data_IF_171421477404
#
_entry.id   IF_171421477404
#
_cell.length_a   1.000
_cell.length_b   1.000
_cell.length_c   1.000
_cell.angle_alpha   90.00
_cell.angle_beta   90.00
_cell.angle_gamma   90.00
#
_symmetry.space_group_name_H-M   'P 1'
#
loop_
_entity.id
_entity.type
_entity.pdbx_description
1 polymer ?
#
# COMPACT_ATOMS: atom_id res chain seq x y z
N UNK A 1 42.07 45.54 2.92
CA UNK A 1 40.88 45.75 3.83
C UNK A 1 40.22 44.32 3.09
N UNK A 2 39.28 43.57 4.65
CA UNK A 2 38.24 42.71 4.43
C UNK A 2 37.00 43.16 3.92
N UNK A 3 36.45 43.00 3.37
CA UNK A 3 35.11 43.53 2.91
C UNK A 3 33.79 42.64 4.53
N UNK A 4 32.39 43.65 3.95
CA UNK A 4 31.58 43.19 4.89
C UNK A 4 31.93 41.76 5.26
N UNK A 5 31.69 41.23 4.27
CA UNK A 5 31.22 39.77 4.09
C UNK A 5 31.73 38.63 4.61
N UNK A 6 33.02 38.87 4.71
CA UNK A 6 34.02 38.17 5.94
C UNK A 6 33.45 37.72 7.17
N UNK A 7 32.77 38.55 8.02
CA UNK A 7 31.59 38.80 9.04
C UNK A 7 31.25 37.28 9.08
N UNK A 8 30.65 36.63 7.84
CA UNK A 8 29.42 35.85 7.74
C UNK A 8 30.33 34.60 7.08
N UNK A 9 31.45 34.70 6.89
CA UNK A 9 32.28 33.52 6.41
C UNK A 9 31.80 32.14 7.32
N UNK A 10 30.53 31.45 6.71
CA UNK A 10 30.73 30.33 7.57
C UNK A 10 31.88 29.49 8.01
N UNK A 11 32.19 29.13 9.27
CA UNK A 11 32.87 28.67 10.26
C UNK A 11 33.05 27.20 9.12
N UNK A 12 34.33 26.59 8.81
CA UNK A 12 34.30 25.03 7.63
C UNK A 12 34.19 24.22 8.86
N UNK A 13 33.98 24.54 10.35
CA UNK A 13 34.50 23.23 11.99
C UNK A 13 32.82 23.26 11.67
N UNK A 14 31.81 24.15 11.85
CA UNK A 14 30.72 23.45 11.81
C UNK A 14 30.42 21.94 11.25
N UNK A 15 30.26 21.23 12.35
CA UNK A 15 30.08 20.09 11.53
C UNK A 15 28.71 20.11 10.64
N UNK A 16 28.71 19.58 9.17
CA UNK A 16 27.52 19.06 8.36
C UNK A 16 26.39 18.59 9.07
N UNK A 17 25.44 19.42 8.74
CA UNK A 17 24.01 18.45 9.08
C UNK A 17 23.49 17.73 8.24
N UNK A 18 23.21 16.54 8.34
CA UNK A 18 22.19 15.87 7.23
C UNK A 18 21.14 15.64 7.57
N UNK A 19 20.36 16.02 6.28
CA UNK A 19 19.04 15.71 6.68
C UNK A 19 18.18 14.16 5.98
N UNK A 20 17.72 13.85 7.15
CA UNK A 20 16.84 12.61 6.74
C UNK A 20 15.23 12.85 6.38
N UNK A 21 15.42 12.43 4.98
CA UNK A 21 14.09 11.92 4.42
C UNK A 21 13.29 11.12 5.07
N UNK A 22 12.23 10.16 5.33
CA UNK A 22 11.22 8.89 5.47
C UNK A 22 10.06 9.62 5.15
N UNK A 23 9.47 8.14 4.23
CA UNK A 23 7.91 7.89 4.37
C UNK A 23 7.33 7.25 5.02
N UNK A 24 6.29 8.29 5.76
CA UNK A 24 5.80 8.11 7.17
C UNK A 24 4.05 7.53 6.55
N UNK A 25 3.56 6.65 7.17
CA UNK A 25 1.67 6.15 6.91
C UNK A 25 1.47 7.98 7.87
N UNK A 26 0.20 8.03 6.92
CA UNK A 26 -0.43 9.59 7.44
C UNK A 26 -0.80 9.59 9.05
N UNK A 27 -1.59 8.47 9.45
CA UNK A 27 -2.08 8.02 10.84
C UNK A 27 -1.00 8.01 11.75
N UNK A 28 0.10 7.61 11.46
CA UNK A 28 0.70 7.66 12.37
C UNK A 28 2.49 9.05 12.59
N UNK A 29 2.14 9.80 11.56
CA UNK A 29 2.56 11.63 11.51
C UNK A 29 2.08 11.85 12.46
N UNK A 30 0.52 11.93 12.48
CA UNK A 30 -0.92 12.83 13.10
C UNK A 30 -0.11 12.48 14.33
N UNK A 31 -0.42 11.41 14.81
CA UNK A 31 0.13 10.87 16.10
C UNK A 31 1.34 11.21 16.90
N UNK A 32 2.74 11.17 15.80
CA UNK A 32 3.69 11.65 16.68
C UNK A 32 3.89 12.65 16.92
N UNK A 33 3.16 13.63 15.41
CA UNK A 33 2.94 15.44 15.52
C UNK A 33 2.28 15.96 16.63
N UNK A 34 1.07 15.65 17.00
CA UNK A 34 0.57 15.48 18.21
C UNK A 34 1.26 15.63 19.31
N UNK A 35 1.64 14.15 19.74
CA UNK A 35 2.53 14.24 20.94
C UNK A 35 3.55 15.10 20.94
N UNK A 36 4.59 15.18 19.73
CA UNK A 36 5.25 16.43 19.95
C UNK A 36 4.95 17.88 20.58
N UNK A 37 4.04 18.23 19.45
CA UNK A 37 3.15 19.54 20.03
C UNK A 37 2.82 19.29 21.46
N UNK A 38 2.28 18.64 22.09
CA UNK A 38 1.90 18.25 23.78
C UNK A 38 3.36 18.10 24.63
N UNK A 39 4.40 17.93 23.51
CA UNK A 39 5.62 18.21 24.70
C UNK A 39 6.46 19.71 24.01
N UNK A 40 5.77 20.41 23.54
CA UNK A 40 6.60 21.58 23.17
C UNK A 40 7.60 21.38 22.53
N UNK A 41 8.15 19.74 21.56
CA UNK A 41 8.84 20.01 20.45
C UNK A 41 8.65 19.86 18.98
N UNK A 42 9.81 20.23 18.58
CA UNK A 42 9.78 20.43 17.07
C UNK A 42 9.41 19.18 17.03
N UNK A 43 9.35 18.71 15.21
CA UNK A 43 9.48 17.19 14.81
C UNK A 43 11.11 17.05 14.29
N UNK A 44 11.46 17.32 14.16
CA UNK A 44 13.00 17.71 14.00
C UNK A 44 14.05 17.38 15.17
N UNK A 45 13.46 18.46 16.50
CA UNK A 45 13.76 18.01 17.85
C UNK A 45 13.75 16.58 18.32
N UNK A 46 12.34 15.71 18.13
CA UNK A 46 11.93 14.73 18.94
C UNK A 46 12.75 13.60 17.90
N UNK A 47 12.72 13.67 16.60
CA UNK A 47 13.66 12.61 15.54
C UNK A 47 15.04 12.67 16.05
N UNK A 48 15.70 13.87 16.02
CA UNK A 48 17.05 13.91 16.58
C UNK A 48 17.12 13.22 18.39
N UNK A 49 16.67 13.37 19.11
CA UNK A 49 16.05 12.77 20.40
C UNK A 49 16.03 11.46 20.39
N UNK A 50 15.77 10.56 19.51
CA UNK A 50 14.97 9.55 19.61
C UNK A 50 16.32 8.81 18.99
N UNK A 51 16.87 9.50 17.59
CA UNK A 51 18.07 8.75 17.01
C UNK A 51 19.60 8.91 17.99
N UNK A 52 19.93 10.29 18.95
CA UNK A 52 20.59 10.24 20.04
C UNK A 52 20.66 8.71 20.75
N UNK A 53 18.76 9.17 21.30
CA UNK A 53 18.57 7.44 22.59
C UNK A 53 18.94 6.50 21.67
N UNK A 54 18.74 6.06 20.25
CA UNK A 54 19.19 5.07 19.47
C UNK A 54 20.67 4.46 19.92
N UNK A 55 21.53 5.50 19.41
CA UNK A 55 22.54 5.13 19.46
C UNK A 55 23.53 5.30 20.22
N UNK A 56 23.30 6.32 21.65
CA UNK A 56 24.46 6.54 22.80
C UNK A 56 23.72 5.80 23.91
N UNK A 57 22.43 5.35 23.78
CA UNK A 57 22.12 3.93 25.01
C UNK A 57 22.55 2.69 24.27
N UNK A 58 23.26 2.28 25.76
CA UNK A 58 23.79 0.96 25.53
C UNK A 58 23.05 -0.22 25.96
N UNK A 59 21.91 0.41 27.01
CA UNK A 59 20.73 -0.41 27.43
C UNK A 59 19.98 -0.09 26.14
N UNK A 60 19.71 0.56 25.25
CA UNK A 60 18.46 0.04 24.40
C UNK A 60 19.11 -0.81 23.68
N UNK A 61 20.37 -1.44 23.23
CA UNK A 61 20.93 -2.34 22.08
C UNK A 61 20.60 -3.66 22.56
N UNK A 62 20.28 -3.79 23.92
CA UNK A 62 19.91 -4.76 24.77
C UNK A 62 18.07 -5.12 24.13
N UNK A 63 17.61 -4.09 23.73
CA UNK A 63 16.14 -4.32 24.04
C UNK A 63 15.94 -4.57 22.43
N UNK A 64 16.84 -3.99 21.67
CA UNK A 64 16.77 -4.32 20.45
C UNK A 64 17.01 -5.38 19.38
N UNK A 65 17.67 -6.33 20.59
CA UNK A 65 18.06 -7.12 20.28
C UNK A 65 16.78 -8.35 20.65
N UNK A 66 16.31 -8.10 21.85
CA UNK A 66 15.42 -8.65 22.22
C UNK A 66 14.14 -8.30 21.66
N UNK A 67 14.19 -7.38 21.07
CA UNK A 67 12.54 -6.96 20.03
C UNK A 67 12.92 -7.34 18.32
N UNK A 68 14.14 -7.85 17.68
CA UNK A 68 14.33 -8.32 16.93
C UNK A 68 14.09 -10.28 16.98
N UNK A 69 14.23 -10.91 18.60
CA UNK A 69 13.54 -11.84 18.67
C UNK A 69 11.80 -12.14 18.83
N UNK A 70 11.75 -11.18 19.63
CA UNK A 70 9.97 -11.45 19.66
C UNK A 70 9.66 -10.86 18.20
N UNK A 71 9.73 -9.99 17.33
CA UNK A 71 9.44 -9.81 15.93
C UNK A 71 9.51 -11.26 15.23
N UNK A 72 10.53 -11.77 15.48
CA UNK A 72 11.14 -13.35 14.58
C UNK A 72 9.70 -14.08 15.25
N UNK A 73 9.44 -14.48 16.42
CA UNK A 73 8.87 -14.80 16.82
C UNK A 73 7.26 -15.16 16.57
N UNK A 74 6.79 -13.41 16.55
CA UNK A 74 5.68 -12.64 15.82
C UNK A 74 5.07 -13.01 14.50
N UNK A 75 6.31 -13.16 13.84
CA UNK A 75 6.15 -12.64 12.46
C UNK A 75 6.04 -14.49 11.72
N UNK A 76 6.96 -15.77 13.04
CA UNK A 76 6.62 -16.73 12.99
C UNK A 76 5.40 -17.53 13.49
N UNK A 77 4.77 -16.92 13.93
CA UNK A 77 3.56 -17.17 14.83
C UNK A 77 2.17 -16.88 13.89
N UNK A 78 2.65 -15.59 12.99
CA UNK A 78 1.66 -15.36 12.37
C UNK A 78 1.54 -16.43 11.23
N UNK A 79 2.68 -16.47 10.69
CA UNK A 79 2.69 -18.21 9.72
C UNK A 79 2.42 -18.78 10.03
N UNK A 80 2.33 -19.28 11.22
CA UNK A 80 1.73 -20.47 12.02
C UNK A 80 0.04 -20.54 12.01
N UNK A 81 -0.22 -19.41 12.17
CA UNK A 81 -1.68 -19.10 12.04
C UNK A 81 -2.19 -19.12 10.92
N UNK A 82 -1.37 -18.48 10.06
CA UNK A 82 -2.48 -18.71 8.59
C UNK A 82 -2.04 -20.10 7.94
N UNK A 83 -1.37 -21.09 8.41
CA UNK A 83 -1.40 -22.35 8.39
C UNK A 83 -2.96 -23.42 9.08
N UNK A 84 -2.95 -22.69 10.47
CA UNK A 84 -4.27 -23.24 10.91
C UNK A 84 -5.46 -22.65 11.42
N UNK A 85 -5.74 -21.38 10.35
CA UNK A 85 -7.39 -21.06 9.70
C UNK A 85 -7.15 -22.27 8.36
N UNK A 86 -8.04 -22.82 9.08
CA UNK A 86 -8.85 -23.87 7.90
C UNK A 86 -9.85 -22.25 7.32
N UNK A 87 -8.99 -21.56 6.13
CA UNK A 87 -10.11 -20.63 5.53
C UNK A 87 -11.03 -21.61 4.72
N UNK A 88 -12.08 -21.78 5.27
CA UNK A 88 -13.02 -22.29 3.97
C UNK A 88 -12.33 -21.43 2.87
N UNK A 89 -11.80 -21.82 2.11
CA UNK A 89 -11.54 -21.53 0.87
C UNK A 89 -12.72 -20.80 -0.10
N UNK A 90 -13.13 -19.70 0.07
CA UNK A 90 -14.63 -19.24 0.16
C UNK A 90 -13.92 -19.16 -1.71
N UNK A 91 -14.88 -20.19 -2.72
CA UNK A 91 -14.49 -20.35 -3.80
C UNK A 91 -14.36 -18.69 -4.72
N UNK A 92 -13.41 -17.86 -4.77
CA UNK A 92 -12.84 -17.19 -5.64
C UNK A 92 -13.63 -17.28 -6.67
N UNK A 93 -14.71 -16.01 -6.43
CA UNK A 93 -15.38 -15.72 -8.21
C UNK A 93 -14.86 -16.14 -9.57
N UNK A 94 -15.26 -17.46 -10.59
CA UNK A 94 -14.08 -17.69 -11.39
C UNK A 94 -15.13 -16.46 -12.75
N UNK A 95 -14.43 -15.49 -12.94
CA UNK A 95 -15.00 -14.63 -14.59
C UNK A 95 -14.58 -15.60 -15.57
N UNK A 96 -13.88 -16.34 -15.65
CA UNK A 96 -13.34 -17.01 -17.07
C UNK A 96 -14.18 -17.69 -17.78
N UNK A 97 -15.56 -17.71 -17.55
CA UNK A 97 -16.32 -17.64 -18.49
C UNK A 97 -16.94 -16.65 -19.69
N UNK A 98 -16.74 -15.90 -19.54
CA UNK A 98 -17.23 -14.74 -20.00
C UNK A 98 -15.71 -14.25 -20.47
N UNK A 99 -14.56 -14.50 -20.19
CA UNK A 99 -13.07 -14.19 -20.94
C UNK A 99 -13.24 -14.53 -22.57
N UNK A 100 -12.70 -13.28 -23.17
CA UNK A 100 -12.28 -13.65 -24.64
C UNK A 100 -11.37 -12.77 -24.95
N UNK A 101 -9.98 -13.15 -25.46
CA UNK A 101 -8.72 -12.58 -25.75
C UNK A 101 -8.11 -11.79 -24.60
N UNK A 102 -8.39 -12.35 -23.50
CA UNK A 102 -7.99 -11.13 -22.34
C UNK A 102 -9.05 -10.32 -21.76
N UNK A 103 -10.10 -10.14 -22.51
CA UNK A 103 -11.27 -9.18 -22.36
C UNK A 103 -11.95 -9.64 -21.41
N UNK A 104 -13.34 -8.71 -20.73
CA UNK A 104 -14.14 -9.57 -20.20
C UNK A 104 -15.44 -8.31 -20.69
N UNK A 105 -16.62 -8.59 -21.11
CA UNK A 105 -17.58 -8.07 -21.73
C UNK A 105 -18.11 -7.33 -20.37
N UNK A 106 -18.72 -5.92 -20.81
CA UNK A 106 -19.60 -5.18 -19.75
C UNK A 106 -20.84 -4.53 -20.38
N UNK A 107 -21.67 -5.07 -20.46
CA UNK A 107 -23.09 -5.00 -20.66
C UNK A 107 -23.84 -3.74 -20.00
N UNK A 108 -23.28 -2.89 -19.34
CA UNK A 108 -23.74 -1.67 -18.91
C UNK A 108 -23.33 -0.50 -19.92
N UNK A 109 -21.93 -0.96 -20.38
CA UNK A 109 -21.30 -0.22 -21.59
C UNK A 109 -21.42 -0.37 -23.11
N UNK A 110 -21.44 -1.53 -23.11
CA UNK A 110 -22.07 -2.72 -24.75
C UNK A 110 -20.44 -2.37 -24.87
N UNK A 111 -19.35 -2.89 -24.18
CA UNK A 111 -18.28 -2.75 -24.66
C UNK A 111 -17.24 -4.26 -24.15
N UNK A 112 -15.84 -4.28 -24.67
CA UNK A 112 -15.24 -5.18 -24.13
C UNK A 112 -13.98 -4.43 -23.28
N UNK A 113 -13.66 -4.92 -22.49
CA UNK A 113 -12.10 -4.12 -21.25
C UNK A 113 -11.47 -5.44 -21.00
N UNK A 114 -10.36 -4.87 -21.10
CA UNK A 114 -8.85 -5.57 -20.58
C UNK A 114 -9.71 -6.42 -18.93
N UNK A 115 -9.55 -7.39 -18.68
CA UNK A 115 -9.72 -8.20 -17.67
C UNK A 115 -9.13 -7.80 -16.60
N UNK A 116 -7.61 -7.31 -17.06
CA UNK A 116 -6.94 -6.67 -15.24
C UNK A 116 -7.59 -5.53 -15.43
N UNK A 117 -7.57 -4.35 -15.83
CA UNK A 117 -8.47 -3.12 -15.34
C UNK A 117 -10.33 -3.53 -15.13
N UNK A 118 -10.48 -4.28 -16.06
CA UNK A 118 -11.86 -4.78 -15.38
C UNK A 118 -12.18 -5.19 -13.62
N UNK A 119 -11.71 -5.82 -13.64
CA UNK A 119 -11.55 -6.03 -12.28
C UNK A 119 -10.91 -5.77 -11.37
N UNK A 120 -9.86 -4.41 -11.92
CA UNK A 120 -9.52 -3.10 -10.82
C UNK A 120 -10.81 -2.31 -10.28
N UNK A 121 -11.31 -1.78 -11.75
CA UNK A 121 -11.86 -0.37 -11.20
C UNK A 121 -13.37 -0.47 -11.95
N UNK A 122 -13.12 -1.07 -13.23
CA UNK A 122 -14.61 -1.11 -14.20
C UNK A 122 -16.24 -1.32 -13.61
N UNK A 123 -16.17 -2.79 -12.92
CA UNK A 123 -17.40 -3.07 -12.41
C UNK A 123 -17.89 -1.46 -11.10
N UNK A 124 -16.78 -1.17 -10.78
CA UNK A 124 -17.04 0.12 -9.42
C UNK A 124 -17.70 1.24 -10.08
N UNK A 125 -17.07 1.39 -11.14
CA UNK A 125 -17.71 2.69 -11.81
C UNK A 125 -19.31 2.57 -12.12
N UNK A 126 -19.73 0.81 -11.74
CA UNK A 126 -21.09 0.91 -12.01
C UNK A 126 -21.58 0.92 -10.64
N UNK A 127 -21.11 1.29 -9.78
CA UNK A 127 -21.62 0.99 -8.40
C UNK A 127 -21.56 -0.28 -7.95
N UNK A 128 -20.82 -1.41 -8.27
CA UNK A 128 -20.90 -2.63 -7.76
C UNK A 128 -19.42 -2.62 -6.61
N UNK A 129 -19.52 -3.62 -5.65
CA UNK A 129 -18.69 -4.03 -4.31
C UNK A 129 -17.63 -5.16 -5.34
N UNK A 130 -18.37 -5.61 -5.53
CA UNK A 130 -17.19 -6.61 -5.85
C UNK A 130 -17.70 -7.47 -7.97
N UNK A 131 -17.47 -8.08 -8.44
CA UNK A 131 -16.84 -9.06 -9.99
C UNK A 131 -18.27 -9.90 -9.41
N UNK A 132 -18.72 -10.17 -8.59
CA UNK A 132 -19.95 -11.34 -8.53
C UNK A 132 -20.54 -10.52 -8.87
N UNK A 133 -20.83 -9.39 -7.83
CA UNK A 133 -21.97 -8.78 -7.81
C UNK A 133 -23.07 -8.50 -8.96
N UNK A 134 -21.61 -7.91 -9.72
CA UNK A 134 -21.82 -7.54 -11.84
C UNK A 134 -22.18 -8.37 -12.02
N UNK A 135 -21.48 -9.35 -12.19
CA UNK A 135 -21.77 -10.60 -13.36
C UNK A 135 -23.06 -12.00 -12.58
N UNK A 136 -23.60 -11.66 -11.11
CA UNK A 136 -24.79 -11.96 -10.88
C UNK A 136 -25.63 -11.52 -11.39
N UNK A 137 -25.85 -10.25 -11.49
CA UNK A 137 -27.36 -9.09 -12.15
C UNK A 137 -26.87 -9.37 -13.39
N UNK A 138 -25.92 -9.09 -14.12
CA UNK A 138 -25.84 -8.94 -15.53
C UNK A 138 -24.80 -9.59 -16.56
N UNK A 139 -25.25 -11.03 -15.85
CA UNK A 139 -24.75 -12.32 -16.33
C UNK A 139 -25.49 -12.77 -17.38
N UNK A 140 -26.54 -12.73 -17.73
CA UNK A 140 -27.22 -13.33 -19.34
C UNK A 140 -26.75 -12.42 -20.30
N UNK A 141 -26.97 -10.61 -19.94
CA UNK A 141 -26.75 -9.92 -20.95
C UNK A 141 -24.89 -10.04 -21.01
N UNK A 142 -23.85 -10.89 -20.41
CA UNK A 142 -23.14 -10.87 -20.33
C UNK A 142 -22.30 -12.11 -21.26
N UNK A 143 -23.34 -13.24 -21.35
CA UNK A 143 -23.58 -14.49 -21.56
C UNK A 143 -23.73 -14.10 -23.45
N UNK A 144 -24.82 -12.97 -23.54
CA UNK A 144 -25.21 -12.88 -24.67
C UNK A 144 -24.30 -12.02 -25.93
N UNK A 145 -23.20 -11.25 -25.20
CA UNK A 145 -22.71 -10.61 -26.00
C UNK A 145 -20.72 -11.94 -26.18
N UNK A 146 -20.74 -12.53 -25.34
CA UNK A 146 -19.52 -13.72 -25.56
C UNK A 146 -20.26 -14.70 -26.47
N UNK A 147 -21.64 -14.82 -26.67
CA UNK A 147 -22.30 -15.97 -27.92
C UNK A 147 -22.26 -14.87 -29.10
N UNK A 148 -22.32 -13.30 -29.10
CA UNK A 148 -22.13 -12.61 -30.65
C UNK A 148 -20.51 -12.49 -31.08
N UNK A 149 -19.81 -12.35 -29.89
CA UNK A 149 -18.41 -12.62 -30.63
C UNK A 149 -17.74 -13.77 -31.05
N UNK A 150 -18.14 -14.75 -30.31
CA UNK A 150 -18.14 -16.18 -30.89
C UNK A 150 -18.23 -16.48 -32.32
N UNK A 151 -19.49 -15.97 -32.64
CA UNK A 151 -20.24 -16.32 -33.66
C UNK A 151 -19.72 -15.29 -34.74
N UNK A 152 -19.18 -14.22 -34.71
CA UNK A 152 -18.10 -13.13 -35.53
C UNK A 152 -16.92 -13.97 -35.38
N UNK A 153 -15.74 -14.35 -34.70
CA UNK A 153 -14.75 -15.49 -34.82
C UNK A 153 -14.82 -16.57 -35.66
N UNK A 154 -16.05 -16.89 -35.97
CA UNK A 154 -16.65 -18.43 -36.39
C UNK A 154 -16.70 -17.70 -37.97
N UNK A 155 -17.49 -16.76 -38.58
CA UNK A 155 -17.59 -15.65 -39.73
C UNK A 155 -16.73 -15.26 -40.58
N UNK A 156 -15.25 -15.32 -39.60
CA UNK A 156 -14.41 -14.41 -40.12
C UNK A 156 -13.37 -15.52 -40.69
#
# INVERSE_FOLDING_TARGET
MGGYLKRFKRDPRLKKEEIITSRVPHGVYEKFKNHCDHLGLTMSEAVCLLIKKEVEDEDIQKYTQEYKTTTNQIQRNIQRINKNTNVVKSKKFNSSRWKIDGKLPCPKCGTWSNSGNFQRDHYRKHGFDSLESFFSRYGEEADLMVEERKKEEENA
#
